data_IF_601574610666
#
_entry.id   IF_601574610666
#
_cell.length_a   1.000
_cell.length_b   1.000
_cell.length_c   1.000
_cell.angle_alpha   90.00
_cell.angle_beta   90.00
_cell.angle_gamma   90.00
#
_symmetry.space_group_name_H-M   'P 1'
#
loop_
_entity.id
_entity.type
_entity.pdbx_description
1 polymer ?
#
# COMPACT_ATOMS: atom_id res chain seq x y z
N UNK A 1 8.42 -4.22 11.75
CA UNK A 1 7.75 -3.94 10.15
C UNK A 1 9.50 -3.61 9.39
N UNK A 2 9.28 -3.55 8.75
CA UNK A 2 10.61 -2.90 8.09
C UNK A 2 10.97 -1.60 7.50
N UNK A 3 9.90 -0.79 7.82
CA UNK A 3 9.36 0.64 7.65
C UNK A 3 8.56 0.88 8.63
N UNK A 4 9.01 2.05 9.43
CA UNK A 4 8.42 2.87 10.23
C UNK A 4 6.77 3.26 10.43
N UNK A 5 6.42 4.28 8.41
CA UNK A 5 5.73 4.13 8.06
C UNK A 5 5.72 4.65 6.49
N UNK A 6 4.93 5.46 5.74
CA UNK A 6 4.76 5.50 3.99
C UNK A 6 5.78 6.47 3.97
N UNK A 7 6.37 7.22 4.55
CA UNK A 7 7.34 8.32 4.17
C UNK A 7 8.49 7.99 4.37
N UNK A 8 8.85 7.06 5.00
CA UNK A 8 9.71 6.28 5.24
C UNK A 8 10.23 5.26 4.04
N UNK A 9 9.27 4.86 3.90
CA UNK A 9 9.83 3.59 3.32
C UNK A 9 9.82 4.09 1.54
N UNK A 10 9.42 4.99 0.97
CA UNK A 10 9.50 5.96 -0.61
C UNK A 10 11.13 6.91 0.03
N UNK A 11 11.15 6.74 0.97
CA UNK A 11 12.98 7.85 0.95
C UNK A 11 13.51 6.60 1.16
N UNK A 12 13.67 5.74 1.95
CA UNK A 12 14.94 4.95 1.64
C UNK A 12 14.67 4.17 0.17
N UNK A 13 13.67 3.99 -0.39
CA UNK A 13 13.51 3.23 -1.94
C UNK A 13 13.66 4.59 -2.70
N UNK A 14 14.18 5.63 -2.47
CA UNK A 14 13.84 6.91 -3.65
C UNK A 14 15.69 6.97 -3.40
N UNK A 15 16.40 6.78 -2.30
CA UNK A 15 17.80 6.80 -2.07
C UNK A 15 18.35 5.39 -2.25
N UNK A 16 17.61 4.21 -2.28
CA UNK A 16 18.33 3.11 -2.84
C UNK A 16 18.63 2.92 -4.08
N UNK A 17 17.75 3.80 -5.15
CA UNK A 17 17.25 3.88 -6.47
C UNK A 17 18.43 5.09 -7.00
N UNK A 18 19.03 5.86 -5.79
CA UNK A 18 19.74 6.81 -6.24
C UNK A 18 18.99 8.30 -7.01
N UNK A 19 17.52 8.25 -6.32
CA UNK A 19 16.93 9.47 -7.34
C UNK A 19 17.08 10.46 -5.65
N UNK A 20 17.30 11.57 -6.32
CA UNK A 20 17.00 12.70 -5.30
C UNK A 20 15.59 13.09 -4.93
N UNK A 21 15.60 14.02 -4.23
CA UNK A 21 13.92 14.93 -3.95
C UNK A 21 13.64 15.17 -4.76
N UNK A 22 14.02 16.24 -5.59
CA UNK A 22 13.75 16.93 -6.90
C UNK A 22 13.21 16.41 -7.95
N UNK A 23 14.23 15.40 -8.10
CA UNK A 23 14.33 14.63 -9.27
C UNK A 23 13.07 13.85 -9.05
N UNK A 24 12.47 12.98 -7.95
CA UNK A 24 11.33 12.28 -7.95
C UNK A 24 10.31 13.01 -7.71
N UNK A 25 10.20 14.56 -7.25
CA UNK A 25 9.35 14.84 -7.18
C UNK A 25 8.94 15.89 -8.59
N UNK A 26 10.07 16.65 -9.70
CA UNK A 26 9.77 16.29 -11.23
C UNK A 26 8.90 15.45 -11.80
N UNK A 27 9.58 13.78 -11.61
CA UNK A 27 8.45 12.52 -12.12
C UNK A 27 7.49 12.39 -11.61
N UNK A 28 7.03 12.89 -10.77
CA UNK A 28 5.70 12.97 -9.41
C UNK A 28 4.54 13.86 -10.00
N UNK A 29 5.41 15.10 -11.13
CA UNK A 29 4.62 16.51 -11.16
C UNK A 29 4.13 17.08 -9.82
N UNK A 30 5.33 17.17 -8.88
CA UNK A 30 4.81 17.49 -7.35
C UNK A 30 5.71 18.65 -6.90
N UNK A 31 5.74 19.50 -5.95
CA UNK A 31 7.03 20.24 -5.44
C UNK A 31 7.80 19.46 -4.52
N UNK A 32 8.78 19.36 -4.81
CA UNK A 32 10.22 19.04 -4.04
C UNK A 32 9.82 18.86 -2.50
N UNK A 33 9.27 20.20 -1.92
CA UNK A 33 8.68 20.70 -0.60
C UNK A 33 7.55 19.58 -0.10
N UNK A 34 6.73 19.62 -1.55
CA UNK A 34 5.31 19.01 -0.70
C UNK A 34 6.16 17.49 -0.93
N UNK A 35 6.38 16.94 -1.47
CA UNK A 35 7.46 15.16 -1.32
C UNK A 35 7.86 15.38 -0.40
N UNK A 36 8.91 15.97 -0.06
CA UNK A 36 9.59 16.01 1.48
C UNK A 36 9.07 16.06 2.92
N UNK A 37 7.65 16.67 2.99
CA UNK A 37 7.02 16.62 3.88
C UNK A 37 6.12 15.37 3.90
N UNK A 38 5.89 14.68 2.63
CA UNK A 38 5.58 13.31 2.79
C UNK A 38 6.30 12.61 3.23
N UNK A 39 7.48 12.57 2.63
CA UNK A 39 8.46 11.69 3.37
C UNK A 39 8.90 11.97 4.80
N UNK A 40 8.63 12.86 5.41
CA UNK A 40 8.71 13.50 6.54
C UNK A 40 7.34 12.30 8.05
N UNK A 41 6.08 12.57 7.07
CA UNK A 41 5.11 11.67 7.39
C UNK A 41 4.21 13.11 7.62
N UNK A 42 4.43 14.02 7.40
CA UNK A 42 3.63 15.70 7.93
C UNK A 42 2.46 16.12 6.65
N UNK A 43 2.10 14.82 5.73
CA UNK A 43 1.50 15.03 4.86
C UNK A 43 0.99 13.77 4.48
N UNK A 44 -0.52 13.67 3.98
CA UNK A 44 -1.02 12.06 3.72
C UNK A 44 -0.36 11.44 2.22
N UNK A 45 -0.46 10.57 2.00
CA UNK A 45 -0.16 9.35 1.08
C UNK A 45 -0.17 10.04 -0.19
N UNK A 46 -0.27 9.96 -1.48
CA UNK A 46 -0.44 10.36 -3.02
C UNK A 46 -2.02 9.51 -2.88
N UNK A 47 -2.98 10.01 -4.14
CA UNK A 47 -3.90 9.22 -4.70
C UNK A 47 -3.41 8.02 -4.91
N UNK A 48 -3.88 6.60 -5.53
CA UNK A 48 -4.24 5.47 -5.81
C UNK A 48 -3.01 5.79 -7.01
N UNK A 49 -3.40 6.44 -8.17
CA UNK A 49 -2.67 6.68 -9.56
C UNK A 49 -1.38 7.30 -9.62
N UNK A 50 -1.09 8.25 -8.10
CA UNK A 50 0.36 8.88 -7.85
C UNK A 50 0.97 7.84 -7.08
N UNK A 51 0.25 6.92 -6.37
CA UNK A 51 0.99 5.72 -6.01
C UNK A 51 1.53 4.35 -6.92
N UNK A 52 0.72 4.01 -7.87
CA UNK A 52 1.16 3.29 -9.37
C UNK A 52 2.17 3.82 -9.70
N UNK A 53 2.10 5.11 -10.26
CA UNK A 53 3.66 6.03 -10.82
C UNK A 53 4.84 5.89 -10.01
N UNK A 54 4.29 6.22 -8.50
CA UNK A 54 5.35 6.10 -7.37
C UNK A 54 6.17 4.94 -7.12
N UNK A 55 5.30 3.31 -7.57
CA UNK A 55 5.70 1.95 -8.10
C UNK A 55 6.42 2.10 -8.81
N UNK A 56 5.74 2.72 -10.41
CA UNK A 56 6.87 2.83 -11.34
C UNK A 56 8.22 3.39 -11.29
N UNK A 57 7.96 4.21 -10.86
CA UNK A 57 9.55 5.19 -10.87
C UNK A 57 10.60 5.05 -9.94
N UNK A 58 9.87 3.64 -8.39
CA UNK A 58 10.98 3.44 -7.51
C UNK A 58 11.32 1.81 -7.61
N UNK A 59 10.49 1.27 -9.33
CA UNK A 59 10.85 0.03 -9.92
C UNK A 59 10.64 -1.04 -8.43
N UNK A 60 9.10 -1.07 -7.92
CA UNK A 60 8.79 -1.84 -6.78
C UNK A 60 8.76 -3.03 -7.43
N UNK A 61 9.15 -4.31 -6.82
CA UNK A 61 8.30 -5.24 -6.59
C UNK A 61 7.00 -5.60 -6.41
N UNK A 62 5.90 -6.81 -6.32
CA UNK A 62 4.96 -6.76 -6.35
C UNK A 62 4.45 -6.58 -4.53
N UNK A 63 5.84 -7.13 -4.23
CA UNK A 63 5.79 -7.44 -2.76
C UNK A 63 6.11 -5.98 -1.98
N UNK A 64 6.87 -4.98 -2.58
CA UNK A 64 7.08 -3.81 -2.32
C UNK A 64 6.08 -3.21 -2.23
N UNK A 65 5.13 -3.42 -3.64
CA UNK A 65 4.24 -2.23 -4.16
C UNK A 65 2.75 -2.66 -3.35
N UNK A 66 2.72 -4.03 -2.80
CA UNK A 66 1.52 -4.16 -1.63
C UNK A 66 1.98 -3.80 -0.11
N UNK A 67 2.93 -3.47 0.23
CA UNK A 67 3.86 -3.01 0.90
C UNK A 67 3.49 -1.29 1.38
N UNK A 68 3.84 -0.81 0.14
CA UNK A 68 3.58 0.68 0.24
C UNK A 68 2.26 0.96 0.28
N UNK A 69 1.44 -0.50 -0.62
CA UNK A 69 -0.18 0.32 -0.11
C UNK A 69 -0.63 0.18 1.04
N UNK A 70 -0.33 -0.77 1.77
CA UNK A 70 -1.07 -1.20 2.93
C UNK A 70 0.08 0.14 4.07
N UNK A 71 1.08 0.64 3.53
CA UNK A 71 1.25 1.36 4.35
C UNK A 71 0.50 3.17 4.34
N UNK A 72 0.10 3.04 3.13
CA UNK A 72 -0.11 4.28 3.06
C UNK A 72 -1.94 4.16 3.28
N UNK A 73 -2.33 2.80 3.72
CA UNK A 73 -3.66 2.74 4.12
C UNK A 73 -3.91 2.66 5.33
N UNK A 74 -2.38 2.33 6.29
CA UNK A 74 -2.62 2.61 7.55
C UNK A 74 -2.06 4.01 7.60
N UNK A 75 -1.41 5.03 7.03
CA UNK A 75 -1.52 6.41 7.50
C UNK A 75 -2.78 6.74 7.48
N UNK A 76 -4.16 6.93 6.30
CA UNK A 76 -5.09 7.22 6.15
C UNK A 76 -5.99 6.63 7.12
N UNK A 77 -5.79 6.22 8.23
CA UNK A 77 -6.17 4.75 8.71
C UNK A 77 -7.82 3.93 8.04
N UNK A 78 -6.83 3.44 6.99
CA UNK A 78 -8.20 2.75 6.01
C UNK A 78 -7.41 1.79 5.45
N UNK A 79 -8.12 0.58 4.70
CA UNK A 79 -7.80 0.02 4.37
C UNK A 79 -7.00 0.25 2.72
N UNK A 80 -6.16 -0.55 2.33
CA UNK A 80 -4.98 -0.34 1.00
C UNK A 80 -5.72 0.13 -0.11
N UNK A 81 -4.92 0.94 -0.72
CA UNK A 81 -5.98 2.24 -1.08
C UNK A 81 -6.65 1.34 -2.76
N UNK A 82 -6.07 0.38 -2.84
CA UNK A 82 -6.37 -0.55 -4.19
C UNK A 82 -7.52 -1.85 -3.87
N UNK A 83 -7.62 -1.54 -2.57
CA UNK A 83 -8.97 -2.97 -1.86
C UNK A 83 -10.26 -2.41 -2.17
N UNK A 84 -10.78 -0.98 -1.88
CA UNK A 84 -11.89 -0.28 -1.65
C UNK A 84 -12.89 -0.96 -3.03
N UNK A 85 -12.49 -0.70 -4.10
CA UNK A 85 -13.25 -0.62 -5.58
C UNK A 85 -13.57 -2.77 -4.99
N UNK A 86 -12.43 -3.34 -5.06
CA UNK A 86 -12.99 -4.53 -4.97
C UNK A 86 -13.50 -4.91 -4.22
N UNK A 87 -13.54 -4.78 -2.96
CA UNK A 87 -15.26 -4.84 -1.35
C UNK A 87 -16.03 -4.26 -1.98
N UNK A 88 -16.03 -3.08 -2.45
CA UNK A 88 -17.34 -2.35 -2.69
C UNK A 88 -18.30 -3.13 -4.32
N UNK A 89 -17.65 -3.61 -5.00
CA UNK A 89 -18.31 -4.37 -6.16
C UNK A 89 -18.75 -5.81 -5.52
N UNK A 90 -18.46 -6.10 -4.22
CA UNK A 90 -18.82 -8.01 -4.14
C UNK A 90 -19.29 -7.45 -3.11
N UNK A 91 -20.86 -7.77 -2.63
CA UNK A 91 -21.48 -7.81 -1.33
C UNK A 91 -21.11 -8.99 -0.48
N UNK A 92 -20.61 -10.19 -1.56
CA UNK A 92 -20.52 -11.49 -0.89
C UNK A 92 -18.97 -11.19 0.26
N UNK A 93 -18.20 -10.14 -0.32
CA UNK A 93 -16.99 -10.23 0.24
C UNK A 93 -16.80 -9.47 1.34
N UNK A 94 -17.77 -7.97 1.84
CA UNK A 94 -18.44 -7.64 2.89
C UNK A 94 -18.69 -8.45 3.65
N UNK A 95 -19.90 -9.08 2.88
CA UNK A 95 -20.28 -10.20 3.87
C UNK A 95 -19.32 -11.50 4.48
N UNK A 96 -18.44 -12.17 4.03
CA UNK A 96 -17.71 -12.52 4.45
C UNK A 96 -16.42 -11.91 5.44
N UNK A 97 -16.20 -10.84 5.32
CA UNK A 97 -15.72 -9.88 6.55
C UNK A 97 -16.11 -9.63 7.57
N UNK A 98 -17.20 -9.74 7.38
CA UNK A 98 -18.04 -9.21 8.84
C UNK A 98 -18.38 -10.76 9.57
N UNK A 99 -18.59 -11.73 9.07
CA UNK A 99 -18.82 -13.20 9.67
C UNK A 99 -17.11 -13.63 10.32
N UNK A 100 -16.13 -13.51 9.42
CA UNK A 100 -14.98 -13.57 10.30
C UNK A 100 -14.48 -13.24 11.18
N UNK A 101 -14.84 -11.79 11.07
CA UNK A 101 -14.90 -10.84 12.29
C UNK A 101 -15.81 -11.24 13.42
N UNK A 102 -16.87 -11.24 13.09
CA UNK A 102 -18.20 -12.10 14.59
C UNK A 102 -17.45 -13.14 15.21
N UNK A 103 -16.88 -14.44 14.17
CA UNK A 103 -16.19 -15.34 14.26
C UNK A 103 -14.53 -15.35 15.27
N UNK A 104 -14.15 -13.96 15.05
CA UNK A 104 -12.80 -13.84 15.73
C UNK A 104 -11.90 -14.43 15.05
N UNK A 105 -12.53 -14.71 13.88
CA UNK A 105 -11.37 -15.63 12.52
C UNK A 105 -9.71 -14.88 12.67
N UNK A 106 -8.66 -16.03 13.47
CA UNK A 106 -7.21 -15.13 13.25
C UNK A 106 -6.67 -15.34 12.19
N UNK A 107 -4.69 -15.08 12.67
CA UNK A 107 -4.33 -15.27 11.18
C UNK A 107 -4.49 -16.64 10.55
N UNK A 108 -4.32 -17.52 11.53
CA UNK A 108 -4.20 -19.16 11.19
C UNK A 108 -5.52 -19.56 10.00
N UNK A 109 -6.29 -19.15 10.89
CA UNK A 109 -7.53 -18.95 9.92
C UNK A 109 -7.61 -18.58 8.29
N UNK A 110 -7.19 -17.37 8.18
CA UNK A 110 -6.79 -16.70 7.10
C UNK A 110 -5.74 -17.15 6.07
N UNK A 111 -4.75 -17.61 6.69
CA UNK A 111 -4.38 -18.14 5.87
C UNK A 111 -4.28 -19.45 5.09
N UNK A 112 -4.90 -20.50 6.28
CA UNK A 112 -5.54 -21.58 5.78
C UNK A 112 -6.59 -21.28 4.37
N UNK A 113 -7.51 -20.32 4.42
CA UNK A 113 -8.35 -20.10 3.19
C UNK A 113 -7.28 -19.56 2.31
N UNK A 114 -6.78 -18.59 2.62
CA UNK A 114 -5.84 -18.08 1.32
C UNK A 114 -5.14 -19.03 0.26
N UNK A 115 -4.68 -19.97 1.32
CA UNK A 115 -3.74 -21.11 1.08
C UNK A 115 -4.51 -22.10 0.21
N UNK A 116 -6.10 -22.38 0.57
CA UNK A 116 -7.19 -23.33 -0.29
C UNK A 116 -7.11 -22.81 -1.52
N UNK A 117 -7.22 -21.35 -1.38
CA UNK A 117 -7.17 -20.33 -3.10
C UNK A 117 -6.42 -20.66 -4.29
N UNK A 118 -4.98 -20.42 -3.33
CA UNK A 118 -3.59 -20.92 -4.04
C UNK A 118 -3.74 -21.95 -4.80
N UNK A 119 -4.08 -23.04 -4.38
CA UNK A 119 -3.79 -25.07 -4.21
C UNK A 119 -5.03 -25.04 -5.81
N UNK A 120 -6.43 -24.22 -5.41
CA UNK A 120 -7.11 -24.20 -6.95
C UNK A 120 -6.77 -23.82 -7.84
N UNK A 121 -5.90 -22.89 -7.83
CA UNK A 121 -5.36 -22.21 -9.27
C UNK A 121 -4.65 -22.66 -9.99
N UNK A 122 -3.28 -23.43 -8.86
CA UNK A 122 -2.46 -24.43 -9.63
C UNK A 122 -3.00 -25.81 -10.49
#
# INVERSE_FOLDING_TARGET
MKYANFGDFISRKRIEKKITIRKMADMLGVSAPFLTDVEKDRRNPFDIEKLNQLAHILELTKEEKDEMLNLAGKKRNAVAPDLPEYIMQRDYVSAALRTARDLDAGEEEWQRFVEELKKRKG
#
